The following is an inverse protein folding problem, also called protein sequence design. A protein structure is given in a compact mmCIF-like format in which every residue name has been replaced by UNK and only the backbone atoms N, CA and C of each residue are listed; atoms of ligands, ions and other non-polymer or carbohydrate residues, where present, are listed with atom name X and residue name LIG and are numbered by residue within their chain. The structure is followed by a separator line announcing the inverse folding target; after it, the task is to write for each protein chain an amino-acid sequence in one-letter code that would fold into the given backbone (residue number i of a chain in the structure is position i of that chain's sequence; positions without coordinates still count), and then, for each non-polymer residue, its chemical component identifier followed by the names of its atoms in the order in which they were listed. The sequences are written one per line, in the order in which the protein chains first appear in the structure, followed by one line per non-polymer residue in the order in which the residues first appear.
data_IF_092141059707
#
_entry.id   IF_092141059707
#
_cell.length_a   1.000
_cell.length_b   1.000
_cell.length_c   1.000
_cell.angle_alpha   90.00
_cell.angle_beta   90.00
_cell.angle_gamma   90.00
#
_symmetry.space_group_name_H-M   'P 1'
#
loop_
_entity.id
_entity.type
_entity.pdbx_description
1 polymer ?
#
# COMPACT_ATOMS: atom_id res chain seq x y z
N UNK A 1 8.87 21.99 5.57
CA UNK A 1 10.15 21.57 4.61
C UNK A 1 10.90 23.05 4.53
N UNK A 2 11.84 23.13 3.94
CA UNK A 2 12.89 24.27 4.03
C UNK A 2 12.48 24.50 2.00
N UNK A 3 11.51 24.56 1.73
CA UNK A 3 11.11 24.28 0.16
C UNK A 3 9.78 25.34 -0.44
N UNK A 4 10.13 26.06 -1.48
CA UNK A 4 8.85 26.49 -1.89
C UNK A 4 7.16 26.11 -1.84
N UNK A 5 6.78 26.91 -1.49
CA UNK A 5 5.68 26.34 -1.32
C UNK A 5 4.99 25.81 -2.71
N UNK A 6 4.85 26.87 -3.77
CA UNK A 6 4.88 26.58 -4.67
C UNK A 6 4.99 24.85 -5.77
N UNK A 7 6.10 24.34 -5.30
CA UNK A 7 6.21 23.35 -5.69
C UNK A 7 5.21 21.96 -4.96
N UNK A 8 4.48 22.34 -4.29
CA UNK A 8 3.90 21.47 -3.20
C UNK A 8 2.50 21.38 -3.43
N UNK A 9 1.93 22.55 -3.44
CA UNK A 9 0.59 23.26 -3.13
C UNK A 9 -0.25 22.50 -4.45
N UNK A 10 0.13 22.40 -5.88
CA UNK A 10 -0.61 21.64 -6.78
C UNK A 10 -1.30 20.25 -6.33
N UNK A 11 0.10 19.75 -6.22
CA UNK A 11 0.51 18.04 -5.98
C UNK A 11 -0.32 17.96 -4.51
N UNK A 12 -0.95 18.57 -4.04
CA UNK A 12 -1.43 18.47 -2.59
C UNK A 12 -3.21 18.58 -3.06
N UNK A 13 -3.68 19.39 -4.08
CA UNK A 13 -4.80 19.88 -4.71
C UNK A 13 -5.04 18.61 -5.61
N UNK A 14 -4.39 17.82 -6.11
CA UNK A 14 -4.62 16.51 -7.23
C UNK A 14 -4.42 17.54 -8.78
N UNK A 15 -3.74 18.70 -8.55
CA UNK A 15 -3.04 18.97 -9.99
C UNK A 15 -1.69 18.87 -10.44
N UNK A 16 -1.49 17.44 -11.06
CA UNK A 16 -0.54 17.27 -11.48
C UNK A 16 -0.25 17.60 -12.70
N UNK A 17 0.98 18.48 -13.00
CA UNK A 17 1.67 18.93 -14.19
C UNK A 17 2.90 17.70 -14.33
N UNK A 18 2.77 16.71 -15.31
CA UNK A 18 3.78 15.84 -15.31
C UNK A 18 4.47 15.92 -16.54
N UNK A 19 4.39 17.60 -17.18
CA UNK A 19 5.64 17.48 -18.24
C UNK A 19 4.91 17.42 -19.48
N UNK A 20 5.60 17.57 -20.77
CA UNK A 20 5.06 17.05 -22.10
C UNK A 20 4.09 16.98 -22.47
N UNK A 21 2.96 18.56 -22.42
CA UNK A 21 2.07 19.05 -22.17
C UNK A 21 1.09 17.60 -21.53
N UNK A 22 1.44 16.71 -20.69
CA UNK A 22 -0.11 16.61 -19.89
C UNK A 22 -0.06 16.98 -18.49
N UNK A 23 -1.05 17.78 -18.44
CA UNK A 23 -1.54 18.19 -17.36
C UNK A 23 -2.86 17.50 -17.15
N UNK A 24 -3.27 17.00 -15.55
CA UNK A 24 -4.08 16.34 -14.92
C UNK A 24 -4.39 17.10 -13.55
N UNK A 25 -5.78 17.48 -13.76
CA UNK A 25 -6.61 18.10 -12.65
C UNK A 25 -7.64 16.68 -12.02
N UNK A 26 -8.37 17.43 -10.94
CA UNK A 26 -8.67 16.74 -10.30
C UNK A 26 -7.85 15.09 -9.82
N UNK A 27 -7.22 14.91 -9.85
CA UNK A 27 -6.25 13.42 -9.65
C UNK A 27 -6.88 12.91 -9.13
N UNK A 28 -7.51 11.67 -9.22
CA UNK A 28 -8.18 10.55 -7.81
C UNK A 28 -6.78 10.11 -6.90
N UNK A 29 -5.54 10.22 -7.77
CA UNK A 29 -4.10 9.47 -6.88
C UNK A 29 -3.86 10.97 -5.79
N UNK A 30 -4.66 11.99 -5.68
CA UNK A 30 -3.74 12.81 -4.19
C UNK A 30 -3.77 12.58 -3.49
N UNK A 31 -2.89 12.36 -2.33
CA UNK A 31 -2.22 11.89 -1.10
C UNK A 31 -3.38 12.39 -0.34
N UNK A 32 -3.34 10.92 -0.10
CA UNK A 32 -4.69 10.96 1.83
C UNK A 32 -4.08 10.38 2.74
N UNK A 33 -4.44 10.91 3.98
CA UNK A 33 -3.75 10.80 4.78
C UNK A 33 -4.70 10.61 6.06
N UNK A 34 -6.34 10.22 5.56
CA UNK A 34 -7.50 10.00 6.41
C UNK A 34 -8.30 9.16 5.18
N UNK A 35 -8.63 9.23 4.10
CA UNK A 35 -9.83 9.32 3.90
C UNK A 35 -9.45 7.89 3.36
N UNK A 36 -10.53 6.82 2.68
CA UNK A 36 -10.16 5.56 2.19
C UNK A 36 -9.58 4.32 3.11
N UNK A 37 -9.58 4.58 4.41
CA UNK A 37 -8.92 3.89 5.38
C UNK A 37 -7.21 4.06 5.33
N UNK A 38 -6.52 5.28 4.87
CA UNK A 38 -5.73 5.35 4.65
C UNK A 38 -4.36 5.33 5.82
N UNK A 39 -4.98 5.61 7.03
CA UNK A 39 -4.38 5.50 8.20
C UNK A 39 -3.93 4.42 9.06
N UNK A 40 -5.05 3.50 8.40
CA UNK A 40 -4.83 1.90 8.97
C UNK A 40 -3.99 0.75 8.55
N UNK A 41 -3.21 0.33 9.04
CA UNK A 41 -1.88 -0.17 8.80
C UNK A 41 -1.93 -1.89 8.53
N UNK A 42 -3.00 -1.96 7.15
CA UNK A 42 -3.06 -3.62 6.62
C UNK A 42 -2.44 -3.94 6.57
N UNK A 43 -2.62 -5.65 7.36
CA UNK A 43 -1.41 -6.36 7.19
C UNK A 43 -1.35 -7.03 5.52
N UNK A 44 -2.14 -6.61 5.28
CA UNK A 44 -2.14 -7.36 3.65
C UNK A 44 -1.38 -6.14 2.50
N UNK A 45 -0.85 -5.69 3.06
CA UNK A 45 -0.23 -4.23 2.48
C UNK A 45 1.74 -4.70 2.77
N UNK A 46 1.88 -5.00 4.04
CA UNK A 46 2.75 -5.39 4.70
C UNK A 46 3.10 -6.79 4.17
N UNK A 47 2.27 -7.66 3.81
CA UNK A 47 2.63 -8.88 3.23
C UNK A 47 2.77 -8.97 1.70
N UNK A 48 2.43 -7.44 0.97
CA UNK A 48 2.41 -7.69 -0.43
C UNK A 48 4.32 -7.13 -0.42
N UNK A 49 4.58 -6.13 0.60
CA UNK A 49 6.21 -5.34 0.42
C UNK A 49 6.83 -6.55 0.78
N UNK A 50 6.72 -7.78 1.67
CA UNK A 50 7.63 -8.68 1.59
C UNK A 50 7.63 -9.67 0.67
N UNK A 51 6.30 -9.85 -0.30
CA UNK A 51 6.07 -10.83 -1.16
C UNK A 51 7.21 -10.09 -2.01
N UNK A 52 7.25 -8.69 -2.63
CA UNK A 52 7.99 -7.77 -3.78
C UNK A 52 9.51 -8.34 -3.09
N UNK A 53 9.86 -8.10 -1.82
CA UNK A 53 10.72 -8.47 -1.41
C UNK A 53 11.68 -10.02 -1.72
N UNK A 54 10.78 -10.56 -1.73
CA UNK A 54 11.08 -11.91 -1.96
C UNK A 54 11.25 -12.03 -3.39
N UNK A 55 10.47 -11.64 -4.38
CA UNK A 55 10.47 -11.08 -5.60
C UNK A 55 11.46 -10.60 -6.59
N UNK A 56 12.43 -10.00 -5.84
CA UNK A 56 13.75 -9.31 -6.20
C UNK A 56 15.08 -9.96 -5.34
N UNK A 57 14.71 -10.78 -4.83
CA UNK A 57 15.57 -11.64 -4.22
C UNK A 57 15.89 -10.83 -3.08
N UNK A 58 15.40 -10.49 -2.09
CA UNK A 58 15.63 -9.31 -0.88
C UNK A 58 15.14 -10.53 0.63
N UNK A 59 14.49 -11.15 0.02
CA UNK A 59 14.16 -12.14 1.06
C UNK A 59 14.43 -13.13 0.63
N UNK A 60 14.59 -14.47 1.24
CA UNK A 60 14.46 -15.95 0.81
C UNK A 60 13.12 -16.18 0.37
N UNK A 61 13.20 -17.07 -0.62
CA UNK A 61 11.65 -17.73 -1.25
C UNK A 61 10.76 -18.41 -0.08
N UNK A 62 11.67 -18.80 1.06
CA UNK A 62 10.71 -19.34 2.03
C UNK A 62 11.00 -18.62 3.07
N UNK A 63 10.74 -17.49 3.24
CA UNK A 63 10.06 -16.59 4.03
C UNK A 63 8.98 -16.54 4.76
N UNK A 64 8.36 -17.24 5.73
CA UNK A 64 7.33 -16.58 6.31
C UNK A 64 6.81 -15.35 6.58
N UNK A 65 6.50 -14.88 5.57
CA UNK A 65 5.89 -13.73 5.43
C UNK A 65 4.45 -13.40 6.57
N UNK A 66 3.64 -14.41 6.86
CA UNK A 66 2.77 -14.11 7.54
C UNK A 66 3.54 -13.91 8.91
N UNK A 67 4.09 -14.92 9.63
CA UNK A 67 4.60 -14.87 10.94
C UNK A 67 5.38 -13.58 11.49
N UNK A 68 6.55 -12.72 9.93
CA UNK A 68 7.35 -11.76 10.32
C UNK A 68 6.03 -10.43 10.45
N UNK A 69 4.75 -10.82 9.40
CA UNK A 69 3.57 -9.83 9.68
C UNK A 69 3.24 -9.74 10.73
N UNK A 70 2.63 -10.87 11.17
CA UNK A 70 1.99 -10.74 12.78
C UNK A 70 2.65 -10.36 13.42
N UNK A 71 4.07 -10.48 13.93
CA UNK A 71 5.26 -10.32 14.88
C UNK A 71 5.28 -8.53 14.42
N UNK A 72 5.16 -7.72 13.52
CA UNK A 72 6.01 -6.20 13.86
C UNK A 72 4.59 -5.25 13.67
N UNK A 73 3.23 -6.27 12.55
CA UNK A 73 2.72 -5.15 12.36
C UNK A 73 1.46 -5.10 13.76
N UNK A 74 1.22 -3.69 14.14
CA UNK A 74 0.46 -3.54 15.42
C UNK A 74 -0.63 -2.75 15.02
N UNK A 75 -1.90 -3.01 14.29
CA UNK A 75 -3.08 -2.56 13.63
C UNK A 75 -3.75 -2.73 14.86
N UNK A 76 -3.27 -3.49 16.18
CA UNK A 76 -4.27 -3.71 17.36
C UNK A 76 -4.10 -2.19 17.99
N UNK A 77 -3.23 -2.15 18.03
CA UNK A 77 -2.87 -0.32 18.45
C UNK A 77 -3.68 0.94 17.93
N UNK A 78 -3.60 0.80 16.60
CA UNK A 78 -4.30 1.48 15.99
C UNK A 78 -5.90 1.25 16.07
N UNK A 79 -6.56 0.30 16.13
CA UNK A 79 -7.55 -0.25 16.18
C UNK A 79 -8.48 0.40 17.77
N UNK A 80 -7.38 0.24 18.70
CA UNK A 80 -7.49 0.73 20.33
C UNK A 80 -7.40 2.06 20.30
N UNK A 81 -6.63 2.79 20.16
CA UNK A 81 -6.50 3.90 20.07
C UNK A 81 -7.39 4.84 18.88
N UNK A 82 -7.93 4.33 17.54
CA UNK A 82 -9.15 4.76 17.32
C UNK A 82 -10.32 5.05 18.06
N UNK A 83 -10.73 3.56 18.48
CA UNK A 83 -11.73 3.32 19.29
C UNK A 83 -11.91 4.32 20.72
N UNK A 84 -10.88 4.56 21.17
CA UNK A 84 -10.62 6.02 22.56
C UNK A 84 -10.91 7.13 21.65
N UNK A 85 -10.82 7.55 20.57
CA UNK A 85 -11.24 8.87 19.97
C UNK A 85 -12.39 9.36 19.30
N UNK A 86 -12.80 7.78 18.82
CA UNK A 86 -14.41 7.99 19.04
C UNK A 86 -14.68 8.02 17.46
N UNK A 87 -13.24 7.09 17.19
CA UNK A 87 -13.76 7.16 14.96
C UNK A 87 -14.57 5.99 14.57
N UNK A 88 -15.38 6.00 13.92
CA UNK A 88 -16.35 5.13 13.46
C UNK A 88 -15.74 4.67 12.39
N UNK A 89 -15.04 5.06 11.48
CA UNK A 89 -14.76 4.34 10.42
C UNK A 89 -13.45 3.79 10.46
N UNK A 90 -13.80 2.72 11.17
CA UNK A 90 -12.53 1.51 11.19
C UNK A 90 -12.62 0.22 10.60
N UNK A 91 -11.83 -0.07 9.22
CA UNK A 91 -12.22 -1.29 8.87
C UNK A 91 -11.87 -2.54 9.30
N UNK A 92 -13.12 -2.99 8.89
CA UNK A 92 -13.91 -4.88 9.73
C UNK A 92 -12.50 -5.48 9.15
N UNK A 93 -11.71 -5.83 8.72
CA UNK A 93 -10.27 -6.80 8.16
C UNK A 93 -9.39 -6.22 8.45
N UNK A 94 -8.14 -6.96 8.91
CA UNK A 94 -6.13 -6.39 8.67
C UNK A 94 -6.45 -7.27 6.97
N UNK A 95 -7.14 -7.47 6.03
CA UNK A 95 -6.58 -7.37 4.90
C UNK A 95 -7.59 -6.14 4.26
N UNK A 96 -7.59 -5.42 3.19
CA UNK A 96 -8.10 -4.23 1.93
C UNK A 96 -8.71 -5.21 0.97
N UNK A 97 -8.38 -6.45 0.68
CA UNK A 97 -8.59 -7.75 -0.24
C UNK A 97 -7.86 -7.64 -1.55
N UNK A 98 -8.31 -8.26 -2.54
CA UNK A 98 -7.63 -7.91 -3.67
C UNK A 98 -7.29 -6.98 -3.97
N UNK A 99 -5.82 -6.84 -4.60
CA UNK A 99 -4.97 -5.41 -5.25
C UNK A 99 -5.21 -5.77 -6.68
N UNK A 100 -5.33 -4.51 -7.14
CA UNK A 100 -5.20 -4.61 -8.78
C UNK A 100 -4.33 -3.53 -9.37
N UNK A 101 -2.98 -4.01 -10.26
CA UNK A 101 -1.79 -3.33 -10.76
C UNK A 101 -2.60 -2.76 -12.34
N UNK A 102 -1.81 -1.78 -12.67
CA UNK A 102 -1.97 -0.91 -13.88
C UNK A 102 -2.10 -1.78 -14.91
N UNK A 103 -0.94 -3.33 -14.81
CA UNK A 103 -0.66 -3.71 -16.28
C UNK A 103 -1.70 -5.30 -15.86
N UNK A 104 -2.99 -5.12 -14.98
CA UNK A 104 -3.82 -6.40 -14.57
C UNK A 104 -3.29 -6.59 -13.74
N UNK A 105 -1.87 -6.99 -13.02
CA UNK A 105 -1.87 -8.00 -12.31
C UNK A 105 -2.50 -7.77 -11.01
N UNK A 106 -3.19 -8.69 -10.48
CA UNK A 106 -3.54 -9.37 -9.35
C UNK A 106 -2.98 -9.53 -8.11
N UNK A 107 -2.82 -8.95 -6.90
CA UNK A 107 -2.35 -9.53 -5.95
C UNK A 107 -3.41 -10.00 -4.83
N UNK A 108 -3.53 -11.25 -4.76
CA UNK A 108 -4.13 -12.03 -3.58
C UNK A 108 -3.65 -12.08 -2.24
N UNK A 109 -3.50 -11.33 -1.27
CA UNK A 109 -3.03 -11.96 0.11
C UNK A 109 -3.13 -12.73 0.76
N UNK A 110 -4.30 -13.43 0.37
CA UNK A 110 -4.29 -15.10 0.93
C UNK A 110 -4.14 -16.11 0.38
N UNK A 111 -3.09 -15.95 -1.31
CA UNK A 111 -2.13 -16.39 -2.17
C UNK A 111 -0.97 -15.60 -2.91
N UNK A 112 0.15 -15.53 -1.63
CA UNK A 112 1.00 -14.48 -2.42
C UNK A 112 2.12 -15.34 -3.71
N UNK A 113 1.87 -16.73 -3.40
CA UNK A 113 2.40 -17.49 -4.23
C UNK A 113 2.35 -17.56 -5.76
N UNK A 114 0.70 -17.26 -5.91
CA UNK A 114 0.31 -16.84 -7.33
C UNK A 114 0.81 -15.69 -7.71
N UNK A 115 0.65 -14.55 -7.31
CA UNK A 115 0.82 -13.66 -7.30
C UNK A 115 2.28 -13.44 -8.11
N UNK A 116 3.43 -13.94 -7.44
CA UNK A 116 4.69 -14.18 -7.33
C UNK A 116 5.13 -14.74 -9.30
N UNK A 117 4.35 -16.13 -9.13
CA UNK A 117 4.50 -16.99 -10.49
C UNK A 117 3.74 -16.03 -11.28
N UNK A 118 2.53 -14.90 -11.37
CA UNK A 118 2.18 -14.49 -12.37
C UNK A 118 2.95 -13.45 -12.86
N UNK A 119 4.23 -13.32 -12.57
CA UNK A 119 4.99 -12.34 -12.78
C UNK A 119 6.20 -12.52 -13.85
N UNK A 120 6.48 -12.00 -14.94
CA UNK A 120 7.33 -12.25 -15.90
C UNK A 120 8.51 -12.32 -15.67
N UNK A 121 8.63 -10.86 -15.15
CA UNK A 121 10.16 -11.02 -14.26
C UNK A 121 10.03 -11.18 -12.93
N UNK A 122 11.28 -11.87 -12.47
CA UNK A 122 11.57 -12.17 -10.88
C UNK A 122 12.95 -12.90 -10.84
N UNK A 123 13.44 -12.38 -9.66
CA UNK A 123 14.70 -13.40 -9.15
C UNK A 123 14.73 -14.77 -8.22
N UNK A 124 13.35 -15.01 -7.90
CA UNK A 124 12.65 -16.51 -7.80
C UNK A 124 12.50 -17.12 -8.84
N UNK A 125 13.03 -18.45 -9.64
CA UNK A 125 12.93 -19.36 -10.38
C UNK A 125 11.72 -19.80 -10.23
#
# INVERSE_FOLDING_TARGET
FNVPPKDIVDRLKGEYDYGNGKIVEDSPHLMKFWRDHASYPYQSHDSWFLTENIRWGKFAPDTDIKALVTKVNREDIWREAAKELGVSDIPSSTSRGIEKFFDGKVFDPADPQAYLKSLSISRVA
#
